data_IF_002052196624
#
_entry.id   IF_002052196624
#
_cell.length_a   1.000
_cell.length_b   1.000
_cell.length_c   1.000
_cell.angle_alpha   90.00
_cell.angle_beta   90.00
_cell.angle_gamma   90.00
#
_symmetry.space_group_name_H-M   'P 1'
#
loop_
_entity.id
_entity.type
_entity.pdbx_description
1 polymer ?
#
# COMPACT_ATOMS: atom_id res chain seq x y z
N UNK A 1 46.42 59.83 -2.81
CA UNK A 1 46.15 58.28 -2.10
C UNK A 1 45.12 57.27 -2.53
N UNK A 2 45.07 55.96 -2.11
CA UNK A 2 44.61 54.89 -3.19
C UNK A 2 43.45 55.03 -3.12
N UNK A 3 42.89 54.72 -4.01
CA UNK A 3 41.46 53.78 -4.96
C UNK A 3 40.93 52.80 -3.96
N UNK A 4 39.98 52.51 -3.74
CA UNK A 4 39.59 51.37 -3.39
C UNK A 4 37.51 51.97 -2.98
N UNK A 5 36.65 51.30 -3.48
CA UNK A 5 35.55 49.99 -3.64
C UNK A 5 34.55 50.29 -4.22
N UNK A 6 34.43 49.85 -5.44
CA UNK A 6 33.97 49.15 -5.95
C UNK A 6 32.93 48.05 -4.74
N UNK A 7 31.30 49.03 -5.23
CA UNK A 7 30.40 48.10 -5.72
C UNK A 7 30.65 46.66 -5.14
N UNK A 8 29.34 45.86 -4.39
CA UNK A 8 29.06 44.12 -5.12
C UNK A 8 29.32 43.74 -3.82
N UNK A 9 28.30 42.60 -3.24
CA UNK A 9 28.80 41.16 -2.61
C UNK A 9 28.37 41.71 -0.92
N UNK A 10 27.13 41.59 -0.61
CA UNK A 10 26.99 41.17 0.89
C UNK A 10 25.84 40.92 0.70
N UNK A 11 24.63 40.94 0.18
CA UNK A 11 23.18 40.06 0.17
C UNK A 11 23.92 38.84 0.64
N UNK A 12 23.53 38.65 1.62
CA UNK A 12 23.60 37.27 2.11
C UNK A 12 22.63 37.06 3.40
N UNK A 13 21.77 37.18 2.59
CA UNK A 13 20.45 36.26 2.33
C UNK A 13 20.49 35.93 3.93
N UNK A 14 19.74 36.11 4.75
CA UNK A 14 19.53 35.42 6.28
C UNK A 14 18.71 34.69 6.35
N UNK A 15 18.31 33.55 6.67
CA UNK A 15 18.45 32.17 6.15
C UNK A 15 17.05 31.92 7.15
N UNK A 16 16.13 30.69 6.56
CA UNK A 16 15.17 30.41 7.10
C UNK A 16 14.52 30.57 8.23
N UNK A 17 13.01 30.19 7.73
CA UNK A 17 11.72 30.47 8.39
C UNK A 17 10.53 29.41 8.22
N UNK A 18 10.47 29.71 6.55
CA UNK A 18 8.55 29.55 6.06
C UNK A 18 8.62 28.47 4.27
N UNK A 19 9.36 27.84 4.27
CA UNK A 19 9.38 27.28 3.19
C UNK A 19 10.01 25.51 3.06
N UNK A 20 9.77 24.50 3.84
CA UNK A 20 10.40 23.74 4.23
C UNK A 20 9.12 22.45 4.61
N UNK A 21 8.33 22.47 4.68
CA UNK A 21 7.06 21.20 4.59
C UNK A 21 6.54 20.81 3.45
N UNK A 22 7.63 20.70 2.21
CA UNK A 22 6.96 19.98 0.99
C UNK A 22 8.12 18.74 1.32
N UNK A 23 7.18 17.86 1.51
CA UNK A 23 7.60 16.21 0.76
C UNK A 23 8.27 15.52 2.16
N UNK A 24 6.56 14.88 2.86
CA UNK A 24 6.96 13.95 3.45
C UNK A 24 5.44 13.24 3.30
N UNK A 25 5.66 11.87 2.71
CA UNK A 25 4.83 10.98 2.47
C UNK A 25 4.01 10.87 1.11
N UNK A 26 4.79 10.30 0.16
CA UNK A 26 4.18 9.45 -0.65
C UNK A 26 3.95 8.13 -0.17
N UNK A 27 2.83 7.87 0.17
CA UNK A 27 2.28 6.54 0.74
C UNK A 27 2.28 5.47 -0.26
N UNK A 28 3.78 5.07 -0.49
CA UNK A 28 4.01 3.68 -0.94
C UNK A 28 2.78 2.79 -0.45
N UNK A 29 2.84 2.31 -1.74
CA UNK A 29 1.61 0.97 -1.36
C UNK A 29 2.95 -0.22 -1.59
N UNK A 30 3.98 -0.40 -0.63
CA UNK A 30 4.79 -1.38 -0.54
C UNK A 30 4.36 -2.25 0.74
N UNK A 31 2.94 -2.64 0.84
CA UNK A 31 2.71 -3.32 1.81
C UNK A 31 2.96 -4.78 1.11
N UNK A 32 3.67 -5.80 0.97
CA UNK A 32 3.80 -6.78 1.12
C UNK A 32 2.85 -7.34 1.93
N UNK A 33 1.75 -7.33 2.49
CA UNK A 33 0.24 -7.24 2.85
C UNK A 33 -0.94 -7.30 1.89
N UNK A 34 -0.73 -7.15 0.44
CA UNK A 34 -2.29 -7.48 -0.16
C UNK A 34 -2.35 -8.80 0.01
N UNK A 35 -3.72 -9.72 0.21
CA UNK A 35 -4.85 -10.57 0.14
C UNK A 35 -4.11 -11.22 -1.05
N UNK A 36 -4.06 -12.28 -0.48
CA UNK A 36 -3.41 -13.40 -2.31
C UNK A 36 -4.49 -13.68 -3.44
N UNK A 37 -4.06 -13.66 -4.18
CA UNK A 37 -4.95 -13.73 -5.46
C UNK A 37 -5.48 -15.18 -5.57
N UNK A 38 -6.69 -14.89 -5.66
CA UNK A 38 -7.50 -16.65 -6.07
C UNK A 38 -6.83 -17.21 -7.44
N UNK A 39 -6.45 -18.47 -7.52
CA UNK A 39 -5.97 -19.17 -8.90
C UNK A 39 -7.20 -19.77 -9.09
N UNK A 40 -8.68 -19.89 -9.49
CA UNK A 40 -9.55 -20.38 -10.08
C UNK A 40 -10.84 -19.46 -9.28
N UNK A 41 -11.80 -20.25 -10.20
CA UNK A 41 -13.08 -19.60 -10.39
C UNK A 41 -13.93 -19.51 -9.19
N UNK A 42 -14.72 -18.39 -9.08
CA UNK A 42 -15.94 -18.53 -8.42
C UNK A 42 -16.99 -18.50 -8.44
N UNK A 43 -17.20 -18.92 -9.78
CA UNK A 43 -18.61 -18.99 -10.05
C UNK A 43 -19.02 -20.30 -9.94
N UNK A 44 -20.57 -20.31 -8.99
CA UNK A 44 -21.04 -21.30 -8.65
C UNK A 44 -20.21 -21.99 -7.07
N UNK A 45 -19.57 -21.09 -6.18
CA UNK A 45 -18.61 -21.88 -5.47
C UNK A 45 -18.28 -20.00 -4.39
N UNK A 46 -19.40 -19.94 -3.73
CA UNK A 46 -19.10 -18.63 -3.20
C UNK A 46 -19.79 -19.28 -1.71
N UNK A 47 -19.64 -20.51 -1.05
CA UNK A 47 -18.65 -20.74 0.29
C UNK A 47 -17.38 -21.45 0.18
N UNK A 48 -16.41 -20.13 0.43
CA UNK A 48 -14.94 -20.18 0.97
C UNK A 48 -14.66 -20.94 1.74
N UNK A 49 -15.31 -20.85 3.27
CA UNK A 49 -14.95 -22.22 3.98
C UNK A 49 -15.11 -23.04 4.04
N UNK A 50 -16.11 -23.83 2.84
CA UNK A 50 -16.23 -25.38 3.01
C UNK A 50 -14.67 -25.82 2.02
N UNK A 51 -13.87 -25.39 1.85
CA UNK A 51 -12.83 -25.44 1.59
C UNK A 51 -11.46 -24.72 2.71
N UNK A 52 -11.31 -23.93 2.42
CA UNK A 52 -10.57 -22.95 3.19
C UNK A 52 -10.57 -23.39 4.56
N UNK A 53 -12.05 -23.36 5.53
CA UNK A 53 -11.91 -22.87 6.94
C UNK A 53 -11.51 -24.33 7.42
N UNK A 54 -11.16 -24.75 6.75
CA UNK A 54 -9.67 -26.47 7.35
C UNK A 54 -8.82 -26.81 6.56
N UNK A 55 -8.62 -26.05 5.17
CA UNK A 55 -7.71 -26.63 4.76
C UNK A 55 -7.86 -27.71 3.74
N UNK A 56 -9.59 -28.30 3.50
CA UNK A 56 -9.61 -29.26 2.35
C UNK A 56 -9.25 -29.48 1.03
N UNK A 57 -9.13 -30.65 0.90
CA UNK A 57 -8.91 -30.47 -1.14
C UNK A 57 -7.41 -30.04 -1.14
N UNK A 58 -6.63 -29.67 -0.17
CA UNK A 58 -5.59 -29.04 -0.76
C UNK A 58 -5.42 -27.52 -0.80
N UNK A 59 -6.50 -26.98 -0.21
CA UNK A 59 -6.30 -25.30 -0.04
C UNK A 59 -5.70 -24.95 0.58
N UNK A 60 -5.24 -24.02 0.93
CA UNK A 60 -4.88 -23.16 2.49
C UNK A 60 -5.69 -22.91 3.45
N UNK A 61 -5.47 -23.52 4.24
CA UNK A 61 -6.38 -23.16 5.42
C UNK A 61 -6.64 -21.56 5.72
N UNK A 62 -7.56 -21.18 6.02
CA UNK A 62 -7.65 -19.56 6.32
C UNK A 62 -6.96 -19.32 7.76
N UNK A 63 -5.94 -18.25 7.53
CA UNK A 63 -5.24 -18.00 8.74
C UNK A 63 -6.11 -17.24 9.91
N UNK A 64 -5.42 -17.25 11.28
CA UNK A 64 -6.40 -17.17 12.70
C UNK A 64 -6.69 -16.09 13.05
N UNK A 65 -6.08 -14.80 12.17
CA UNK A 65 -6.66 -13.39 12.24
C UNK A 65 -7.84 -13.42 11.52
N UNK A 66 -8.47 -14.09 10.79
CA UNK A 66 -9.14 -14.29 9.54
C UNK A 66 -10.61 -14.50 10.67
N UNK A 67 -10.54 -14.66 12.11
CA UNK A 67 -11.30 -15.05 13.02
C UNK A 67 -12.64 -14.04 12.84
N UNK A 68 -13.87 -14.88 13.04
CA UNK A 68 -15.22 -14.06 12.72
C UNK A 68 -15.71 -13.84 11.71
N UNK A 69 -14.35 -13.66 10.26
CA UNK A 69 -15.13 -13.34 9.14
C UNK A 69 -16.06 -14.48 8.59
N UNK A 70 -17.09 -13.92 7.93
CA UNK A 70 -18.06 -15.01 7.13
C UNK A 70 -17.27 -14.91 5.63
N UNK A 71 -17.92 -15.68 4.82
CA UNK A 71 -18.25 -15.64 3.45
C UNK A 71 -18.08 -14.39 2.27
N UNK A 72 -18.90 -13.42 3.20
CA UNK A 72 -18.91 -12.33 2.27
C UNK A 72 -18.31 -11.03 2.50
N UNK A 73 -17.04 -11.55 3.06
CA UNK A 73 -15.86 -9.96 3.23
C UNK A 73 -14.70 -10.69 2.11
N UNK A 74 -14.80 -12.24 1.61
CA UNK A 74 -13.17 -12.60 1.28
C UNK A 74 -12.91 -12.22 -0.41
N UNK A 75 -13.58 -11.75 -1.14
CA UNK A 75 -13.75 -11.03 -1.98
C UNK A 75 -13.42 -9.52 -2.27
N UNK A 76 -13.58 -9.04 -0.56
CA UNK A 76 -13.49 -7.76 -0.86
C UNK A 76 -11.66 -7.23 -0.55
N UNK A 77 -10.93 -8.39 -0.61
CA UNK A 77 -9.70 -8.17 -0.50
C UNK A 77 -9.08 -9.34 -1.11
N UNK A 78 -9.37 -10.64 -1.47
CA UNK A 78 -9.10 -11.84 -2.59
C UNK A 78 -9.50 -11.65 -3.99
N UNK A 79 -8.87 -11.24 -4.58
CA UNK A 79 -9.16 -11.19 -5.72
C UNK A 79 -9.16 -12.11 -7.15
N UNK A 80 -9.94 -12.77 -7.67
CA UNK A 80 -10.00 -13.87 -8.82
C UNK A 80 -8.48 -13.20 -9.95
N UNK A 81 -7.61 -14.58 -9.94
CA UNK A 81 -6.58 -14.06 -11.19
C UNK A 81 -7.31 -13.75 -12.76
N UNK A 82 -7.00 -13.33 -13.40
CA UNK A 82 -7.75 -12.41 -14.53
C UNK A 82 -9.15 -12.06 -14.58
N UNK A 83 -9.51 -11.91 -12.89
CA UNK A 83 -10.57 -10.45 -13.05
C UNK A 83 -9.86 -9.18 -13.01
N UNK A 84 -9.10 -8.75 -13.54
CA UNK A 84 -8.90 -7.74 -14.24
C UNK A 84 -9.74 -7.58 -15.21
N UNK A 85 -10.72 -6.38 -15.34
CA UNK A 85 -11.36 -5.81 -16.48
C UNK A 85 -10.81 -6.18 -17.72
#
# INVERSE_FOLDING_TARGET
MRKTNVRSRAWTVILAALGLFALSGASGCDGDGGAPRIPHTVTGRTDCLGCHGSGGGGAPQVPADHAGRSNAVCLDCHSVVGSGY
#
